data_IF_655266895482
#
_entry.id   IF_655266895482
#
_cell.length_a   1.000
_cell.length_b   1.000
_cell.length_c   1.000
_cell.angle_alpha   90.00
_cell.angle_beta   90.00
_cell.angle_gamma   90.00
#
_symmetry.space_group_name_H-M   'P 1'
#
loop_
_entity.id
_entity.type
_entity.pdbx_description
1 polymer ?
#
# COMPACT_ATOMS: atom_id res chain seq x y z
N UNK A 1 -2.26 -1.69 6.88
CA UNK A 1 -1.80 -2.43 6.73
C UNK A 1 -0.24 -3.04 7.54
N UNK A 2 -0.01 -4.18 7.96
CA UNK A 2 1.44 -4.16 8.37
C UNK A 2 2.37 -4.94 7.75
N UNK A 3 3.43 -4.32 8.19
CA UNK A 3 5.00 -4.83 7.93
C UNK A 3 5.66 -5.18 8.79
N UNK A 4 6.20 -6.60 8.12
CA UNK A 4 6.97 -7.48 9.02
C UNK A 4 8.46 -6.50 9.27
N UNK A 5 8.79 -6.60 10.60
CA UNK A 5 10.24 -6.32 11.13
C UNK A 5 11.29 -7.19 10.47
N UNK A 6 11.14 -7.94 9.85
CA UNK A 6 11.85 -9.19 9.33
C UNK A 6 13.66 -8.91 8.63
N UNK A 7 13.64 -7.51 8.11
CA UNK A 7 14.98 -6.87 7.84
C UNK A 7 15.73 -6.09 8.81
N UNK A 8 16.72 -6.88 9.33
CA UNK A 8 17.08 -5.91 10.68
C UNK A 8 18.09 -4.25 10.33
N UNK A 9 18.28 -4.11 8.91
CA UNK A 9 19.49 -2.93 8.61
C UNK A 9 18.13 -1.92 8.33
N UNK A 10 16.80 -2.15 8.06
CA UNK A 10 15.63 -0.85 8.14
C UNK A 10 14.44 -1.79 8.25
N UNK A 11 14.28 -1.66 9.45
CA UNK A 11 12.88 -2.22 10.17
C UNK A 11 11.43 -0.83 9.73
N UNK A 12 10.77 -1.39 8.60
CA UNK A 12 9.25 -0.39 8.57
C UNK A 12 8.45 -0.61 9.84
N UNK A 13 8.23 0.52 10.80
CA UNK A 13 7.40 0.26 11.68
C UNK A 13 5.96 1.29 11.61
N UNK A 14 5.08 0.67 11.56
CA UNK A 14 3.90 1.50 10.72
C UNK A 14 3.84 2.37 10.01
N UNK A 15 4.62 2.24 8.87
CA UNK A 15 5.10 2.79 7.68
C UNK A 15 3.69 3.07 6.30
N UNK A 16 3.30 3.93 6.26
CA UNK A 16 2.41 4.71 5.70
C UNK A 16 2.33 4.76 3.97
N UNK A 17 1.87 3.48 3.52
CA UNK A 17 1.75 3.20 2.73
C UNK A 17 1.42 4.30 1.05
N UNK A 18 -0.01 5.28 1.86
CA UNK A 18 -0.06 6.14 0.90
C UNK A 18 -1.29 5.36 -0.06
N UNK A 19 -1.47 4.28 0.13
CA UNK A 19 -2.77 3.46 -0.40
C UNK A 19 -3.97 3.42 0.31
N UNK A 20 -5.24 3.43 -0.26
CA UNK A 20 -6.49 2.90 0.04
C UNK A 20 -6.85 1.64 0.14
N UNK A 21 -6.79 0.63 1.03
CA UNK A 21 -7.17 -1.00 0.99
C UNK A 21 -8.55 -1.33 1.52
N UNK A 22 -8.68 -2.21 1.44
CA UNK A 22 -9.86 -3.18 1.35
C UNK A 22 -10.18 -4.81 2.19
N UNK A 23 -10.28 -4.90 2.98
CA UNK A 23 -10.29 -6.48 3.36
C UNK A 23 -11.75 -7.25 3.15
N UNK A 24 -11.55 -8.53 3.30
CA UNK A 24 -12.80 -9.13 3.15
C UNK A 24 -12.99 -9.73 4.98
N UNK A 25 -14.33 -9.67 5.27
CA UNK A 25 -14.44 -10.25 6.46
C UNK A 25 -14.71 -11.37 6.49
N UNK A 26 -14.86 -11.85 4.95
CA UNK A 26 -15.95 -13.46 4.79
C UNK A 26 -14.46 -14.31 4.97
N UNK A 27 -14.41 -15.63 5.47
CA UNK A 27 -13.52 -16.46 5.51
C UNK A 27 -12.77 -16.73 3.86
N UNK A 28 -11.22 -16.70 4.33
CA UNK A 28 -10.97 -17.50 3.22
C UNK A 28 -10.99 -18.37 2.64
N UNK A 29 -11.35 -18.87 1.41
CA UNK A 29 -12.04 -20.51 0.61
C UNK A 29 -10.73 -21.32 0.89
N UNK A 30 -9.06 -20.28 0.80
CA UNK A 30 -8.41 -21.15 1.53
C UNK A 30 -8.06 -21.79 3.12
N UNK A 31 -8.84 -21.33 3.58
CA UNK A 31 -9.31 -21.67 5.23
C UNK A 31 -7.98 -21.35 6.07
N UNK A 32 -7.59 -20.39 5.27
CA UNK A 32 -6.16 -19.35 6.14
C UNK A 32 -7.13 -18.53 6.65
N UNK A 33 -6.95 -18.12 8.34
CA UNK A 33 -7.79 -17.09 9.29
C UNK A 33 -6.83 -16.03 9.38
N UNK A 34 -6.04 -16.03 8.38
CA UNK A 34 -5.39 -14.25 7.91
C UNK A 34 -6.65 -13.45 7.50
N UNK A 35 -6.76 -12.19 7.23
CA UNK A 35 -7.96 -11.39 7.00
C UNK A 35 -7.15 -11.24 5.19
N UNK A 36 -8.24 -11.02 4.17
CA UNK A 36 -7.97 -11.58 2.81
C UNK A 36 -8.13 -9.71 2.68
N UNK A 37 -6.86 -9.35 1.75
CA UNK A 37 -6.73 -8.27 0.98
C UNK A 37 -7.64 -8.28 0.03
N UNK A 38 -8.80 -7.77 -0.56
CA UNK A 38 -9.53 -8.09 -1.82
C UNK A 38 -9.23 -6.94 -3.06
N UNK A 39 -8.60 -5.60 -2.36
CA UNK A 39 -7.87 -4.54 -3.20
C UNK A 39 -7.36 -3.55 -2.58
N UNK A 40 -6.31 -3.25 -3.53
CA UNK A 40 -5.76 -2.23 -3.27
C UNK A 40 -5.87 -0.70 -4.19
N UNK A 41 -6.73 -0.13 -3.58
CA UNK A 41 -6.63 1.09 -4.64
C UNK A 41 -5.64 2.45 -3.81
N UNK A 42 -4.63 3.19 -5.51
CA UNK A 42 -3.58 3.52 -5.02
C UNK A 42 -4.36 5.32 -4.72
N UNK A 43 -3.64 6.22 -4.32
CA UNK A 43 -3.74 7.39 -4.25
C UNK A 43 -4.91 8.15 -3.10
N UNK A 44 -3.85 8.21 -1.95
CA UNK A 44 -4.16 9.02 -0.64
C UNK A 44 -2.45 9.76 -0.52
N UNK A 45 -2.81 11.18 -1.50
CA UNK A 45 -2.09 12.34 -1.67
C UNK A 45 -0.82 12.50 -2.94
N UNK A 46 -1.23 13.13 -3.74
CA UNK A 46 -0.73 13.68 -4.72
C UNK A 46 0.57 13.06 -5.82
N UNK A 47 0.69 11.64 -5.49
CA UNK A 47 1.34 10.88 -6.31
C UNK A 47 0.75 9.71 -7.55
N UNK A 48 -0.02 10.18 -8.09
CA UNK A 48 -0.56 9.16 -9.68
C UNK A 48 0.54 8.13 -10.28
N UNK A 49 0.04 7.45 -10.02
CA UNK A 49 0.77 6.06 -10.56
C UNK A 49 0.32 5.81 -12.19
N UNK A 50 1.72 6.38 -13.03
CA UNK A 50 1.43 5.98 -14.80
C UNK A 50 2.01 4.92 -15.24
N UNK A 51 1.63 4.20 -16.11
CA UNK A 51 2.15 2.99 -16.59
C UNK A 51 3.17 2.26 -15.47
N UNK A 52 2.39 2.15 -14.39
CA UNK A 52 3.39 1.18 -13.16
C UNK A 52 4.49 2.37 -12.43
N UNK A 53 4.74 4.16 -12.65
CA UNK A 53 5.62 4.52 -12.22
C UNK A 53 4.99 5.63 -11.47
N UNK A 54 5.66 5.89 -10.52
CA UNK A 54 4.92 6.79 -9.59
C UNK A 54 5.38 8.26 -10.73
N UNK A 55 4.62 8.73 -11.08
CA UNK A 55 4.21 10.88 -11.76
C UNK A 55 4.13 11.34 -10.04
N UNK A 56 5.23 12.19 -9.33
CA UNK A 56 4.95 13.24 -8.45
C UNK A 56 4.91 14.18 -9.49
N UNK A 57 3.92 14.61 -10.18
CA UNK A 57 3.21 15.77 -10.51
C UNK A 57 3.69 17.29 -9.98
N UNK A 58 3.56 17.57 -8.78
CA UNK A 58 3.97 18.50 -8.38
C UNK A 58 5.89 19.15 -7.89
N UNK A 59 6.71 18.01 -8.83
CA UNK A 59 8.52 18.19 -8.92
C UNK A 59 8.04 19.32 -10.05
N UNK A 60 7.26 19.37 -10.61
CA UNK A 60 7.16 19.82 -12.28
C UNK A 60 6.93 21.27 -12.44
N UNK A 61 6.42 21.99 -10.98
CA UNK A 61 5.23 23.08 -10.61
C UNK A 61 6.11 24.37 -10.49
N UNK A 62 7.49 24.14 -9.85
CA UNK A 62 8.53 25.20 -9.52
C UNK A 62 9.71 25.25 -10.26
N UNK A 63 9.74 25.15 -11.94
CA UNK A 63 10.46 25.45 -12.03
C UNK A 63 9.75 26.74 -13.49
#
# INVERSE_FOLDING_TARGET
MVTTVFKGTYPLIRFGTGNLSYYADEPCPCGWTLHRLVRLIRGMGDAAKVRGMEDKGWERTWD
#
